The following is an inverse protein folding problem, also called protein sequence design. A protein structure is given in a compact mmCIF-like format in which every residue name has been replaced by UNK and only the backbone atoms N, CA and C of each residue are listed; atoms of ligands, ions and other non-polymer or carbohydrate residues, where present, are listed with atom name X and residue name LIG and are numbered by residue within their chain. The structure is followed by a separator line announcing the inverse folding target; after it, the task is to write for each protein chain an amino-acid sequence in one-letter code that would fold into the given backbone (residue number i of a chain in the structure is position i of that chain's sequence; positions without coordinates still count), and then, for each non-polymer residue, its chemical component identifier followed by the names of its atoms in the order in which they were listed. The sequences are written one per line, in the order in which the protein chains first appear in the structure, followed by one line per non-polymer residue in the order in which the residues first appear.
data_IF_295574717870
#
_entry.id   IF_295574717870
#
_cell.length_a   1.000
_cell.length_b   1.000
_cell.length_c   1.000
_cell.angle_alpha   90.00
_cell.angle_beta   90.00
_cell.angle_gamma   90.00
#
_symmetry.space_group_name_H-M   'P 1'
#
loop_
_entity.id
_entity.type
_entity.pdbx_description
1 polymer ?
#
# COMPACT_ATOMS: atom_id res chain seq x y z
N UNK A 1 68.93 -41.20 -60.44
CA UNK A 1 70.09 -42.31 -59.05
C UNK A 1 70.22 -42.04 -57.82
N UNK A 2 69.51 -43.05 -57.33
CA UNK A 2 68.97 -44.77 -57.69
C UNK A 2 67.91 -45.06 -56.93
N UNK A 3 67.21 -46.01 -58.45
CA UNK A 3 66.63 -47.30 -58.53
C UNK A 3 65.15 -47.46 -57.49
N UNK A 4 64.06 -47.49 -57.98
CA UNK A 4 62.95 -48.02 -57.80
C UNK A 4 63.29 -50.11 -57.21
N UNK A 5 62.44 -50.69 -56.31
CA UNK A 5 61.90 -52.00 -56.51
C UNK A 5 61.25 -51.93 -55.22
N UNK A 6 59.67 -52.16 -55.44
CA UNK A 6 59.07 -53.34 -56.33
C UNK A 6 58.92 -54.97 -55.65
N UNK A 7 57.74 -54.83 -54.83
CA UNK A 7 57.27 -56.45 -54.70
C UNK A 7 55.60 -56.22 -54.91
N UNK A 8 54.96 -57.37 -55.41
CA UNK A 8 53.51 -57.13 -55.18
C UNK A 8 52.93 -58.93 -54.67
N UNK A 9 51.73 -59.02 -53.88
CA UNK A 9 51.00 -60.14 -54.49
C UNK A 9 50.02 -60.05 -53.33
N UNK A 10 49.08 -60.81 -53.44
CA UNK A 10 47.72 -60.81 -54.12
C UNK A 10 46.16 -60.60 -53.34
N UNK A 11 45.11 -60.33 -54.33
CA UNK A 11 44.02 -60.01 -53.94
C UNK A 11 43.17 -61.36 -53.24
N UNK A 12 42.58 -60.66 -52.31
CA UNK A 12 41.60 -62.08 -51.98
C UNK A 12 40.35 -61.24 -51.66
N UNK A 13 39.13 -61.08 -52.21
CA UNK A 13 37.67 -60.21 -52.40
C UNK A 13 37.20 -61.24 -51.13
N UNK A 14 37.07 -60.83 -50.12
CA UNK A 14 35.41 -61.22 -49.42
C UNK A 14 34.65 -59.75 -49.28
N UNK A 15 33.69 -59.89 -49.56
CA UNK A 15 32.69 -59.08 -49.10
C UNK A 15 32.26 -59.43 -47.47
N UNK A 16 32.44 -58.10 -46.81
CA UNK A 16 32.38 -58.02 -44.95
C UNK A 16 31.28 -56.86 -45.31
N UNK A 17 29.93 -57.43 -45.51
CA UNK A 17 28.80 -56.29 -44.78
C UNK A 17 29.34 -55.05 -43.93
N UNK A 18 29.44 -54.03 -44.04
CA UNK A 18 29.65 -52.76 -43.05
C UNK A 18 28.57 -53.10 -42.14
N UNK A 19 28.17 -53.50 -41.13
CA UNK A 19 27.02 -53.07 -39.91
C UNK A 19 27.94 -51.69 -39.43
N UNK A 20 27.03 -50.55 -40.01
CA UNK A 20 27.44 -49.11 -39.26
C UNK A 20 26.04 -49.44 -38.08
N UNK A 21 27.07 -49.20 -37.24
CA UNK A 21 26.08 -49.09 -35.62
C UNK A 21 25.70 -47.43 -35.66
N UNK A 22 24.83 -47.21 -36.43
CA UNK A 22 24.14 -45.70 -36.23
C UNK A 22 23.98 -45.80 -34.53
N UNK A 23 24.42 -45.53 -33.44
CA UNK A 23 24.36 -44.75 -32.21
C UNK A 23 23.24 -43.40 -32.61
N UNK A 24 22.42 -44.11 -33.05
CA UNK A 24 21.34 -42.31 -32.68
C UNK A 24 21.69 -41.96 -30.83
N UNK A 25 22.35 -41.11 -31.02
CA UNK A 25 22.49 -40.22 -30.27
C UNK A 25 20.65 -39.88 -29.64
N UNK A 26 20.00 -40.10 -29.30
CA UNK A 26 18.41 -39.44 -28.60
C UNK A 26 19.29 -38.84 -27.30
N UNK A 27 20.06 -37.81 -27.74
CA UNK A 27 19.86 -36.61 -27.12
C UNK A 27 18.27 -36.46 -27.23
N UNK A 28 17.66 -36.66 -26.47
CA UNK A 28 16.20 -36.47 -25.91
C UNK A 28 16.48 -34.76 -25.77
N UNK A 29 15.52 -33.98 -26.92
CA UNK A 29 15.59 -32.67 -26.81
C UNK A 29 14.71 -32.45 -25.62
N UNK A 30 15.10 -32.48 -24.67
CA UNK A 30 13.71 -31.92 -23.59
C UNK A 30 13.41 -30.75 -24.09
N UNK A 31 12.19 -30.86 -24.68
CA UNK A 31 11.03 -30.09 -25.36
C UNK A 31 11.39 -29.03 -24.12
N UNK A 32 11.76 -27.66 -24.46
CA UNK A 32 11.98 -26.50 -23.91
C UNK A 32 10.25 -26.30 -23.06
N UNK A 33 10.01 -26.85 -22.09
CA UNK A 33 8.33 -26.45 -21.48
C UNK A 33 8.09 -25.29 -21.94
N UNK A 34 6.87 -24.67 -22.42
CA UNK A 34 6.80 -23.50 -23.28
C UNK A 34 6.84 -22.54 -22.15
N UNK A 35 6.09 -23.03 -21.17
CA UNK A 35 5.70 -22.54 -20.21
C UNK A 35 6.47 -22.77 -18.37
N UNK A 36 6.60 -22.13 -17.44
CA UNK A 36 7.31 -22.19 -16.07
C UNK A 36 5.93 -22.68 -15.35
N UNK A 37 4.99 -21.83 -15.47
CA UNK A 37 3.72 -22.41 -14.31
C UNK A 37 2.57 -22.48 -15.75
N UNK A 38 1.76 -23.71 -15.12
CA UNK A 38 0.31 -23.95 -15.86
C UNK A 38 -0.72 -23.72 -14.94
N UNK A 39 -2.22 -22.93 -15.36
CA UNK A 39 -3.27 -23.19 -14.09
C UNK A 39 -4.33 -23.81 -15.14
N UNK A 40 -4.85 -25.08 -14.54
CA UNK A 40 -5.71 -25.95 -15.64
C UNK A 40 -7.25 -25.88 -15.19
N UNK A 41 -7.90 -25.60 -16.46
CA UNK A 41 -9.15 -26.19 -15.67
C UNK A 41 -10.36 -24.36 -14.36
N UNK A 42 -9.29 -23.80 -14.78
CA UNK A 42 -9.89 -22.57 -13.63
C UNK A 42 -10.91 -21.62 -14.09
N UNK A 43 -11.35 -20.83 -13.40
CA UNK A 43 -13.01 -20.26 -13.28
C UNK A 43 -11.64 -18.83 -12.96
N UNK A 44 -11.47 -18.34 -14.43
CA UNK A 44 -10.43 -16.82 -14.39
C UNK A 44 -11.64 -15.86 -14.52
N UNK A 45 -11.43 -14.53 -13.30
CA UNK A 45 -11.50 -13.04 -13.43
C UNK A 45 -10.84 -12.29 -13.43
N UNK A 46 -10.79 -11.94 -14.31
CA UNK A 46 -9.79 -11.01 -15.56
C UNK A 46 -9.55 -9.64 -14.91
N UNK A 47 -10.26 -9.25 -13.76
CA UNK A 47 -10.36 -8.16 -13.81
C UNK A 47 -11.23 -6.90 -14.15
N UNK A 48 -11.55 -7.12 -15.20
CA UNK A 48 -12.11 -6.43 -15.94
C UNK A 48 -13.89 -5.75 -16.27
N UNK A 49 -14.63 -6.47 -15.04
CA UNK A 49 -15.86 -6.79 -14.34
C UNK A 49 -16.32 -7.38 -14.98
N UNK A 50 -16.42 -8.31 -16.31
CA UNK A 50 -16.67 -9.65 -16.68
C UNK A 50 -17.38 -10.68 -15.84
N UNK A 51 -18.30 -11.44 -15.93
CA UNK A 51 -18.38 -12.46 -14.98
C UNK A 51 -17.28 -13.45 -15.20
N UNK A 52 -16.94 -14.55 -14.79
CA UNK A 52 -16.42 -15.24 -14.56
C UNK A 52 -15.73 -16.18 -16.55
N UNK A 53 -14.82 -17.00 -17.04
CA UNK A 53 -14.89 -17.96 -17.53
C UNK A 53 -13.73 -19.11 -17.51
N UNK A 54 -14.19 -20.29 -18.11
CA UNK A 54 -13.05 -21.10 -17.76
C UNK A 54 -12.11 -21.11 -19.10
N UNK A 55 -10.78 -21.34 -18.60
CA UNK A 55 -9.84 -21.30 -19.33
C UNK A 55 -8.54 -21.61 -18.13
N UNK A 56 -7.57 -22.18 -18.86
CA UNK A 56 -6.19 -22.29 -18.25
C UNK A 56 -5.25 -20.99 -18.40
N UNK A 57 -4.73 -20.80 -17.83
CA UNK A 57 -3.45 -19.86 -17.25
C UNK A 57 -1.92 -20.00 -18.13
N UNK A 58 -1.53 -19.50 -18.57
CA UNK A 58 0.04 -19.80 -18.31
C UNK A 58 1.47 -19.26 -18.39
N UNK A 59 1.97 -18.78 -17.33
CA UNK A 59 3.16 -18.27 -16.85
C UNK A 59 4.10 -18.68 -17.39
N UNK A 60 4.93 -17.30 -17.95
CA UNK A 60 6.07 -17.56 -18.51
C UNK A 60 7.23 -16.41 -17.62
N UNK A 61 8.29 -16.86 -16.44
CA UNK A 61 8.73 -15.59 -16.26
C UNK A 61 8.32 -14.86 -14.92
N UNK A 62 8.24 -13.39 -15.57
CA UNK A 62 7.33 -12.09 -14.96
C UNK A 62 5.86 -12.16 -15.53
N UNK A 63 5.61 -12.81 -16.63
CA UNK A 63 4.14 -12.43 -17.66
C UNK A 63 3.17 -13.20 -17.37
N UNK A 64 2.19 -12.85 -17.65
CA UNK A 64 1.18 -13.84 -18.64
C UNK A 64 1.38 -14.10 -19.67
N UNK A 65 1.73 -16.15 -20.05
CA UNK A 65 2.28 -15.78 -21.82
C UNK A 65 0.94 -16.46 -22.05
N UNK A 66 -0.30 -16.79 -21.78
CA UNK A 66 -1.73 -17.14 -22.21
C UNK A 66 -2.53 -17.54 -21.79
N UNK A 67 -3.68 -17.13 -21.90
CA UNK A 67 -5.19 -17.23 -21.37
C UNK A 67 -5.88 -17.96 -22.57
N UNK A 68 -6.64 -19.46 -22.37
CA UNK A 68 -7.47 -19.89 -22.86
C UNK A 68 -7.82 -21.19 -22.78
N UNK A 69 -8.04 -21.79 -24.31
CA UNK A 69 -7.85 -23.36 -24.07
C UNK A 69 -6.67 -23.62 -24.57
N UNK A 70 -5.58 -24.36 -23.58
CA UNK A 70 -4.07 -24.22 -24.24
C UNK A 70 -3.57 -25.75 -24.58
N UNK A 71 -4.68 -26.65 -24.48
CA UNK A 71 -4.56 -28.29 -25.57
C UNK A 71 -3.61 -28.99 -24.32
N UNK A 72 -2.69 -29.09 -25.17
CA UNK A 72 -1.28 -29.99 -24.86
C UNK A 72 -0.47 -29.29 -24.21
N UNK A 73 -0.43 -28.18 -24.13
CA UNK A 73 0.62 -27.50 -23.18
C UNK A 73 1.21 -28.26 -21.88
N UNK A 74 2.38 -27.97 -21.91
CA UNK A 74 3.42 -28.48 -20.64
C UNK A 74 4.27 -27.34 -20.39
N UNK A 75 3.86 -27.21 -18.87
CA UNK A 75 4.93 -26.62 -17.77
C UNK A 75 5.58 -27.15 -17.05
N UNK A 76 6.63 -26.38 -15.88
CA UNK A 76 7.82 -27.22 -15.71
C UNK A 76 6.78 -27.61 -14.07
N UNK A 77 5.94 -26.90 -13.99
CA UNK A 77 5.15 -26.99 -12.93
C UNK A 77 3.29 -26.52 -13.33
N UNK A 78 2.52 -27.93 -13.19
CA UNK A 78 1.33 -28.02 -13.59
C UNK A 78 0.56 -27.79 -12.06
N UNK A 79 -0.86 -26.79 -12.39
CA UNK A 79 -1.50 -26.73 -11.09
C UNK A 79 -3.15 -26.87 -11.59
N UNK A 80 -3.54 -27.79 -10.90
CA UNK A 80 -5.18 -28.69 -11.42
C UNK A 80 -6.08 -27.11 -10.98
N UNK A 81 -6.33 -26.21 -11.01
CA UNK A 81 -7.43 -25.48 -10.31
C UNK A 81 -9.22 -25.45 -10.82
N UNK A 82 -9.06 -26.82 -11.30
CA UNK A 82 -10.49 -27.27 -11.46
C UNK A 82 -11.33 -26.96 -10.28
N UNK A 83 -12.41 -26.18 -10.54
CA UNK A 83 -13.23 -25.64 -9.57
C UNK A 83 -13.34 -24.26 -8.84
N UNK A 84 -11.69 -23.78 -8.91
CA UNK A 84 -11.10 -22.96 -8.37
C UNK A 84 -11.02 -21.40 -8.88
N UNK A 85 -11.10 -20.28 -7.96
CA UNK A 85 -10.88 -19.06 -9.31
C UNK A 85 -8.88 -19.16 -9.57
N UNK A 86 -9.00 -18.35 -10.90
CA UNK A 86 -7.68 -17.75 -10.87
C UNK A 86 -8.28 -16.26 -11.28
N UNK A 87 -7.50 -15.27 -10.11
CA UNK A 87 -7.49 -13.70 -10.17
C UNK A 87 -6.67 -13.04 -10.38
N UNK A 88 -6.01 -11.62 -11.01
CA UNK A 88 -5.10 -10.49 -10.50
C UNK A 88 -4.69 -11.05 -9.44
N UNK A 89 -3.84 -10.47 -8.20
CA UNK A 89 -3.54 -10.41 -7.22
C UNK A 89 -3.87 -9.53 -6.98
N UNK A 90 -4.41 -9.19 -5.53
CA UNK A 90 -5.01 -8.21 -4.92
C UNK A 90 -3.92 -6.97 -4.57
N UNK A 91 -4.24 -6.00 -4.79
CA UNK A 91 -3.94 -4.81 -4.39
C UNK A 91 -4.56 -4.03 -3.12
N UNK A 92 -3.33 -3.57 -2.28
CA UNK A 92 -3.95 -3.76 -0.94
C UNK A 92 -3.19 -1.74 -0.94
N UNK A 93 -4.77 -0.88 -1.67
CA UNK A 93 -4.37 0.45 -1.42
C UNK A 93 -4.08 1.30 -0.32
N UNK A 94 -4.07 0.47 0.85
CA UNK A 94 -3.66 1.09 2.16
C UNK A 94 -3.08 0.47 3.25
N UNK A 95 -1.78 0.40 2.71
CA UNK A 95 -0.87 -0.41 3.64
C UNK A 95 -0.01 0.55 4.78
N UNK A 96 0.46 -0.11 5.84
CA UNK A 96 1.10 0.59 6.86
C UNK A 96 2.44 -0.39 6.95
N UNK A 97 2.85 -1.23 6.29
CA UNK A 97 3.31 -2.25 6.06
C UNK A 97 4.90 -1.89 5.86
N UNK A 98 5.21 -0.60 4.77
CA UNK A 98 6.70 -0.06 5.12
C UNK A 98 7.59 -0.53 5.90
N UNK A 99 7.80 -0.19 7.18
CA UNK A 99 8.76 -0.47 7.96
C UNK A 99 8.98 -2.27 8.03
N UNK A 100 7.70 -2.96 8.19
CA UNK A 100 8.20 -4.44 7.88
C UNK A 100 8.33 -5.00 6.76
N UNK A 101 8.01 -4.29 5.56
CA UNK A 101 8.96 -4.64 4.73
C UNK A 101 10.73 -4.52 4.19
N UNK A 102 10.72 -3.75 4.89
CA UNK A 102 12.28 -3.35 5.52
C UNK A 102 12.97 -4.58 6.38
N UNK A 103 12.41 -5.23 7.07
CA UNK A 103 12.79 -6.01 8.20
C UNK A 103 13.19 -7.13 6.99
N UNK A 104 14.28 -8.05 7.53
CA UNK A 104 14.39 -9.30 6.77
C UNK A 104 13.63 -10.48 7.54
N UNK A 105 13.21 -9.73 8.56
CA UNK A 105 11.97 -11.47 9.35
C UNK A 105 11.15 -11.10 9.06
N UNK A 106 10.54 -10.22 8.57
CA UNK A 106 9.25 -9.80 8.19
C UNK A 106 9.00 -9.23 6.28
N UNK A 107 10.10 -9.09 5.87
CA UNK A 107 10.09 -8.81 4.29
C UNK A 107 9.15 -9.98 3.43
N UNK A 108 9.32 -11.06 3.78
CA UNK A 108 8.55 -12.24 3.08
C UNK A 108 6.70 -11.86 3.30
N UNK A 109 6.31 -11.04 3.70
CA UNK A 109 5.08 -10.68 3.83
C UNK A 109 4.13 -11.18 3.73
N UNK A 110 4.28 -12.68 4.65
CA UNK A 110 3.41 -13.87 4.60
C UNK A 110 1.76 -13.60 5.10
N UNK A 111 1.19 -12.59 6.03
CA UNK A 111 -0.06 -12.44 6.21
C UNK A 111 -0.40 -11.63 5.19
N UNK A 112 0.42 -10.68 3.95
CA UNK A 112 -0.46 -10.39 3.03
C UNK A 112 -0.63 -11.30 1.94
N UNK A 113 0.25 -12.17 1.47
CA UNK A 113 0.19 -13.12 0.79
C UNK A 113 -1.11 -13.98 1.01
N UNK A 114 -1.02 -14.38 2.64
CA UNK A 114 -1.94 -15.63 2.85
C UNK A 114 -3.11 -14.61 2.45
N UNK A 115 -3.42 -13.78 1.81
CA UNK A 115 -4.56 -12.74 1.92
C UNK A 115 -5.00 -12.74 0.32
N UNK A 116 -3.69 -13.17 -0.38
CA UNK A 116 -4.04 -13.25 -1.77
C UNK A 116 -3.51 -11.61 -2.43
N UNK A 117 -2.82 -11.00 -1.37
CA UNK A 117 -2.46 -9.29 -1.93
C UNK A 117 -1.05 -9.28 -2.56
N UNK A 118 -1.05 -8.88 -3.24
CA UNK A 118 0.50 -9.15 -4.42
C UNK A 118 1.26 -7.82 -4.63
N UNK A 119 0.14 -6.61 -4.31
CA UNK A 119 1.07 -5.40 -4.12
C UNK A 119 0.49 -4.40 -3.29
N UNK A 120 1.18 -3.73 -2.42
CA UNK A 120 1.12 -2.99 -1.43
C UNK A 120 1.23 -1.03 -1.63
N UNK A 121 0.05 -0.04 -1.37
CA UNK A 121 0.64 0.60 -1.27
C UNK A 121 1.06 1.35 0.13
N UNK A 122 2.21 1.83 0.39
CA UNK A 122 2.69 2.45 2.02
C UNK A 122 3.11 3.56 1.60
N UNK A 123 3.34 4.15 3.61
CA UNK A 123 3.46 5.56 3.91
C UNK A 123 1.91 5.83 3.66
N UNK A 124 0.66 5.41 4.12
CA UNK A 124 -0.54 6.15 3.95
C UNK A 124 -0.71 7.33 5.24
N UNK A 125 -1.64 8.08 5.07
CA UNK A 125 -2.08 8.94 6.12
C UNK A 125 -0.98 10.08 6.25
N UNK A 126 0.04 10.35 5.44
CA UNK A 126 0.56 11.42 5.48
C UNK A 126 1.91 11.06 6.23
N UNK A 127 1.70 9.67 7.11
CA UNK A 127 3.41 9.21 7.64
C UNK A 127 4.29 8.04 6.74
N UNK A 128 5.55 8.03 7.37
CA UNK A 128 6.60 7.77 7.02
C UNK A 128 8.02 8.11 6.99
N UNK A 129 8.86 7.52 5.90
CA UNK A 129 9.83 8.27 5.84
C UNK A 129 10.01 9.41 4.37
N UNK A 130 11.01 10.77 5.10
CA UNK A 130 10.57 11.46 3.68
C UNK A 130 11.94 11.23 2.60
N UNK A 131 13.21 10.75 3.09
CA UNK A 131 14.09 10.07 1.68
C UNK A 131 13.27 8.53 1.72
N UNK A 132 12.62 8.77 0.41
CA UNK A 132 12.09 7.60 -0.37
C UNK A 132 12.98 7.11 -0.83
N UNK A 133 14.14 7.41 -1.50
CA UNK A 133 15.74 7.05 -1.99
C UNK A 133 15.96 5.53 -1.47
N UNK A 134 16.34 6.20 -0.21
CA UNK A 134 16.89 5.26 1.20
C UNK A 134 15.64 3.89 1.58
N UNK A 135 14.51 4.68 1.58
CA UNK A 135 13.44 3.82 1.95
C UNK A 135 13.30 2.61 1.12
N UNK A 136 13.37 3.18 -0.33
CA UNK A 136 13.20 2.01 -1.32
C UNK A 136 14.26 0.92 -1.34
N UNK A 137 15.69 1.42 -1.01
CA UNK A 137 16.99 0.85 -0.96
C UNK A 137 16.51 -0.26 0.24
N UNK A 138 16.53 0.14 1.62
CA UNK A 138 16.12 -0.84 2.50
C UNK A 138 15.23 -1.68 1.71
N UNK A 139 14.02 -1.80 1.66
CA UNK A 139 12.71 -2.53 0.72
C UNK A 139 13.52 -3.62 0.21
N UNK A 140 14.14 -2.81 -1.26
CA UNK A 140 14.71 -3.27 -2.37
C UNK A 140 15.61 -4.53 -1.67
N UNK A 141 16.72 -4.41 -0.93
CA UNK A 141 17.44 -4.56 -0.06
C UNK A 141 17.04 -6.24 0.57
N UNK A 142 15.46 -5.71 1.35
CA UNK A 142 15.14 -7.20 2.24
C UNK A 142 14.04 -8.08 1.13
N UNK A 143 14.33 -8.00 -0.15
CA UNK A 143 13.69 -8.22 -0.80
C UNK A 143 12.30 -8.59 -0.68
N UNK A 144 11.00 -7.86 -0.64
CA UNK A 144 9.92 -7.61 -0.45
C UNK A 144 8.97 -9.23 -0.84
N UNK A 145 8.32 -9.99 -0.39
CA UNK A 145 7.31 -11.02 -1.12
C UNK A 145 6.22 -10.41 -1.54
N UNK A 146 6.12 -8.71 -1.84
CA UNK A 146 5.30 -8.35 -2.73
C UNK A 146 5.82 -6.88 -3.03
N UNK A 147 5.01 -6.69 -4.44
CA UNK A 147 5.06 -5.25 -4.83
C UNK A 147 4.79 -3.87 -4.17
N UNK A 148 5.60 -2.98 -3.84
CA UNK A 148 5.62 -2.13 -3.19
C UNK A 148 5.74 -0.36 -3.79
N UNK A 149 4.61 0.27 -3.53
CA UNK A 149 3.96 1.40 -4.14
C UNK A 149 4.70 2.23 -2.86
N UNK A 150 5.44 3.19 -3.10
CA UNK A 150 5.12 4.17 -1.83
C UNK A 150 4.68 5.35 -2.55
N UNK A 151 4.32 6.11 -1.10
CA UNK A 151 3.50 7.37 -1.06
C UNK A 151 4.53 8.46 -0.50
N UNK A 152 4.62 10.13 -1.17
CA UNK A 152 5.50 10.52 -0.25
C UNK A 152 4.42 11.36 0.73
N UNK A 153 5.06 11.27 2.27
CA UNK A 153 4.03 11.90 3.63
C UNK A 153 3.89 13.06 3.45
N UNK A 154 2.83 13.53 3.36
CA UNK A 154 2.86 14.91 3.90
C UNK A 154 2.97 15.14 5.47
N UNK A 155 2.48 14.94 6.24
CA UNK A 155 2.61 14.50 7.44
C UNK A 155 4.26 14.78 7.93
N UNK A 156 4.81 13.64 7.60
CA UNK A 156 6.37 13.87 7.78
C UNK A 156 7.13 14.82 7.07
N UNK A 157 6.94 14.89 5.78
CA UNK A 157 7.34 16.26 5.06
C UNK A 157 6.90 17.68 5.75
N UNK A 158 5.90 17.61 6.37
CA UNK A 158 5.71 19.15 7.14
C UNK A 158 6.14 19.00 8.55
N UNK A 159 6.85 17.78 9.52
CA UNK A 159 7.12 17.52 10.34
C UNK A 159 8.60 18.26 10.23
N UNK A 160 9.47 17.75 8.91
CA UNK A 160 10.91 17.72 8.59
C UNK A 160 10.61 19.29 8.76
N UNK A 161 10.11 19.90 8.24
CA UNK A 161 10.38 21.68 7.57
C UNK A 161 9.94 22.29 8.75
N UNK A 162 8.53 22.18 9.75
CA UNK A 162 8.17 23.01 10.74
C UNK A 162 7.96 21.99 12.13
N UNK A 163 8.61 21.59 12.21
CA UNK A 163 8.54 20.34 13.79
C UNK A 163 6.82 19.89 13.96
N UNK A 164 6.79 20.57 15.00
CA UNK A 164 5.05 20.54 15.66
C UNK A 164 4.14 21.79 15.45
N UNK A 165 5.00 22.85 15.12
CA UNK A 165 4.28 24.04 15.19
C UNK A 165 3.21 24.31 14.01
N UNK A 166 1.82 24.57 15.44
CA UNK A 166 0.93 25.12 14.61
C UNK A 166 0.34 26.56 14.32
N UNK A 167 0.75 26.26 12.47
CA UNK A 167 1.01 27.22 11.88
C UNK A 167 0.86 27.34 10.65
N UNK A 168 0.36 28.19 9.65
CA UNK A 168 0.89 28.05 8.49
C UNK A 168 2.66 27.86 8.08
N UNK A 169 2.99 27.61 7.04
CA UNK A 169 4.47 27.79 6.80
C UNK A 169 4.62 28.94 5.80
N UNK A 170 5.64 29.64 6.01
CA UNK A 170 6.20 30.93 5.49
C UNK A 170 6.48 30.48 4.11
N UNK A 171 7.14 31.70 3.29
CA UNK A 171 7.17 30.95 1.99
C UNK A 171 8.40 30.05 1.46
N UNK A 172 9.62 29.67 2.25
CA UNK A 172 10.79 29.50 2.14
C UNK A 172 10.45 28.15 2.94
N UNK A 173 9.73 27.86 3.60
CA UNK A 173 9.27 27.10 4.31
C UNK A 173 8.07 25.98 3.76
N UNK A 174 7.16 26.75 2.80
CA UNK A 174 6.30 25.90 1.72
C UNK A 174 7.00 25.75 0.41
N UNK A 175 8.23 26.06 0.33
CA UNK A 175 9.28 25.93 -0.67
C UNK A 175 9.86 24.83 -0.21
N UNK A 176 10.80 25.01 0.68
CA UNK A 176 11.15 23.57 0.98
C UNK A 176 10.40 22.14 1.20
N UNK A 177 9.21 22.15 1.47
CA UNK A 177 8.28 21.40 1.52
C UNK A 177 7.58 20.71 0.14
N UNK A 178 7.84 21.87 -0.54
CA UNK A 178 7.61 21.55 -2.03
C UNK A 178 8.73 20.77 -3.00
N UNK A 179 10.05 21.03 -2.61
CA UNK A 179 10.94 20.17 -2.71
C UNK A 179 11.05 18.78 -2.24
N UNK A 180 11.03 18.60 -0.96
CA UNK A 180 11.04 17.38 -0.49
C UNK A 180 9.92 16.48 -1.16
N UNK A 181 8.64 17.66 -2.07
CA UNK A 181 7.66 16.71 -2.00
C UNK A 181 8.18 16.15 -3.66
N UNK A 182 8.21 17.06 -4.78
CA UNK A 182 9.26 16.55 -5.80
C UNK A 182 10.36 15.73 -5.71
N UNK A 183 11.02 15.62 -4.98
CA UNK A 183 12.20 14.78 -4.92
C UNK A 183 11.62 13.23 -4.29
N UNK A 184 10.55 13.15 -3.68
CA UNK A 184 9.86 11.70 -3.34
C UNK A 184 9.69 11.23 -4.79
N UNK A 185 8.84 12.43 -5.69
CA UNK A 185 7.79 11.72 -6.66
C UNK A 185 9.48 11.35 -7.94
N UNK A 186 9.92 12.20 -7.69
CA UNK A 186 11.46 11.71 -8.37
C UNK A 186 12.35 10.23 -7.93
N UNK A 187 12.16 10.29 -6.93
CA UNK A 187 12.38 8.74 -6.38
C UNK A 187 11.68 7.29 -6.95
N UNK A 188 10.63 7.92 -7.69
CA UNK A 188 9.42 6.92 -8.11
C UNK A 188 8.02 6.99 -7.59
N UNK A 189 7.81 7.94 -6.21
CA UNK A 189 6.72 7.60 -5.64
C UNK A 189 5.33 8.05 -6.61
N UNK A 190 4.37 7.18 -6.16
CA UNK A 190 3.09 7.39 -6.95
C UNK A 190 2.12 8.20 -6.66
N UNK A 191 2.36 9.47 -5.77
CA UNK A 191 1.20 10.48 -5.41
C UNK A 191 1.69 10.80 -3.81
N UNK A 192 1.02 11.27 -3.23
CA UNK A 192 0.85 12.02 -2.06
C UNK A 192 0.16 12.05 -1.07
N UNK A 193 0.89 11.17 -0.29
CA UNK A 193 -0.61 10.75 0.89
C UNK A 193 -0.92 11.84 2.25
N UNK A 194 -1.59 11.93 2.81
CA UNK A 194 -1.65 13.11 3.96
C UNK A 194 -2.85 12.22 5.22
N UNK A 195 -2.41 13.51 6.43
CA UNK A 195 -3.50 12.95 7.15
C UNK A 195 -3.45 13.93 8.13
N UNK A 196 -4.13 15.42 7.50
CA UNK A 196 -4.67 16.21 8.49
C UNK A 196 -5.63 16.10 9.75
N UNK A 197 -5.88 15.03 10.21
CA UNK A 197 -6.39 14.30 11.42
C UNK A 197 -5.38 13.93 12.81
N UNK A 198 -4.11 14.06 11.95
CA UNK A 198 -2.81 13.61 12.51
C UNK A 198 -2.21 15.27 13.01
N UNK A 199 -1.74 15.29 14.13
CA UNK A 199 -0.72 16.23 14.06
C UNK A 199 0.77 15.85 13.69
N UNK A 200 1.59 16.55 12.73
CA UNK A 200 1.93 17.99 12.91
C UNK A 200 0.80 18.69 10.77
N UNK A 201 0.16 17.04 10.94
CA UNK A 201 -0.39 17.99 9.44
C UNK A 201 -1.78 18.55 9.61
N UNK A 202 -2.63 18.04 10.75
CA UNK A 202 -3.98 18.99 11.26
C UNK A 202 -3.52 20.35 11.14
N UNK A 203 -2.38 20.83 11.29
CA UNK A 203 -2.07 22.24 11.65
C UNK A 203 -2.46 23.09 9.98
N UNK A 204 -2.17 22.34 8.84
CA UNK A 204 -1.93 22.60 7.94
C UNK A 204 -3.48 23.03 7.44
N UNK A 205 -3.59 23.88 6.43
CA UNK A 205 -4.51 24.95 5.44
C UNK A 205 -4.54 23.52 3.97
N UNK A 206 -6.20 24.14 3.64
CA UNK A 206 -6.34 23.33 2.38
C UNK A 206 -5.30 23.72 1.44
N UNK A 207 -5.21 25.10 1.24
CA UNK A 207 -3.86 25.96 0.36
C UNK A 207 -2.95 25.07 0.35
N UNK A 208 -2.08 24.40 1.74
CA UNK A 208 -1.26 23.97 1.18
C UNK A 208 -0.91 22.21 0.90
N UNK A 209 -1.88 21.84 1.30
CA UNK A 209 -2.44 20.42 0.38
C UNK A 209 -2.13 20.68 -1.01
N UNK A 210 -3.21 21.95 -1.44
CA UNK A 210 -3.41 21.83 -2.98
C UNK A 210 -1.70 22.08 -3.48
N UNK A 211 -1.19 23.21 -2.73
CA UNK A 211 0.33 23.70 -3.14
C UNK A 211 0.96 22.20 -3.50
N UNK A 212 1.14 21.07 -2.55
CA UNK A 212 1.93 20.14 -2.61
C UNK A 212 1.47 19.03 -3.53
N UNK A 213 0.08 19.03 -3.32
CA UNK A 213 -0.68 17.97 -4.37
C UNK A 213 -0.38 18.39 -6.23
N UNK A 214 -0.60 19.21 -6.49
CA UNK A 214 -0.17 20.36 -7.54
C UNK A 214 1.51 19.59 -7.80
N UNK A 215 2.18 19.26 -6.91
CA UNK A 215 4.12 19.20 -7.23
C UNK A 215 3.80 17.28 -7.57
N UNK A 216 2.71 16.40 -7.03
CA UNK A 216 2.37 14.86 -7.45
C UNK A 216 1.44 14.90 -9.10
N UNK A 217 0.28 15.78 -9.09
CA UNK A 217 0.20 16.08 -10.65
C UNK A 217 1.41 16.07 -11.57
N UNK A 218 2.11 17.20 -11.48
CA UNK A 218 3.42 16.97 -12.51
C UNK A 218 3.93 15.80 -12.82
N UNK A 219 3.61 14.60 -11.97
CA UNK A 219 4.51 13.59 -11.75
C UNK A 219 3.30 12.36 -12.32
N UNK A 220 2.20 12.34 -12.96
CA UNK A 220 1.11 11.51 -12.83
C UNK A 220 0.20 10.48 -11.42
N UNK A 221 0.79 11.59 -10.51
CA UNK A 221 0.56 10.77 -8.77
C UNK A 221 -1.00 10.84 -8.72
N UNK A 222 -1.16 10.22 -7.45
CA UNK A 222 -2.42 10.78 -6.72
C UNK A 222 -2.19 11.30 -6.01
N UNK A 223 -3.26 11.74 -4.92
CA UNK A 223 -3.25 12.46 -3.89
C UNK A 223 -4.52 11.74 -2.93
N UNK A 224 -3.75 11.04 -1.63
CA UNK A 224 -4.94 9.88 -0.82
C UNK A 224 -4.49 10.68 0.25
N UNK A 225 -5.82 10.69 0.76
CA UNK A 225 -5.62 11.04 2.36
C UNK A 225 -6.70 10.08 3.46
N UNK A 226 -6.16 10.40 4.60
CA UNK A 226 -7.08 9.74 6.10
C UNK A 226 -7.49 11.55 6.28
N UNK A 227 -8.90 11.63 5.77
CA UNK A 227 -9.39 13.27 5.96
C UNK A 227 -9.11 14.18 7.17
N UNK A 228 -9.27 15.02 7.10
CA UNK A 228 -9.18 15.85 7.96
C UNK A 228 -9.97 15.67 9.38
N UNK A 229 -11.49 15.09 9.62
CA UNK A 229 -12.25 14.63 9.93
C UNK A 229 -13.40 13.51 9.77
N UNK A 230 -13.71 12.60 10.56
CA UNK A 230 -13.91 11.26 10.43
C UNK A 230 -15.38 11.20 11.05
N UNK A 231 -15.68 12.54 11.95
CA UNK A 231 -16.63 12.57 12.76
C UNK A 231 -17.41 14.10 12.95
N UNK A 232 -17.54 14.42 14.12
CA UNK A 232 -17.47 15.77 14.26
C UNK A 232 -16.42 16.31 15.13
N UNK A 233 -15.29 16.35 15.12
CA UNK A 233 -13.72 16.73 15.52
C UNK A 233 -13.88 18.37 15.69
N UNK A 234 -14.10 18.73 13.93
CA UNK A 234 -13.17 19.68 13.84
C UNK A 234 -14.67 20.47 12.96
N UNK A 235 -14.55 20.00 11.01
CA UNK A 235 -15.01 20.50 10.01
C UNK A 235 -16.23 19.47 9.60
N UNK A 236 -16.48 18.72 10.34
CA UNK A 236 -17.14 17.36 10.09
C UNK A 236 -16.77 16.69 9.04
N UNK A 237 -16.94 15.68 8.87
CA UNK A 237 -17.03 14.02 7.99
C UNK A 237 -17.32 14.44 6.31
N UNK A 238 -18.51 15.26 6.33
CA UNK A 238 -19.13 15.77 4.98
C UNK A 238 -17.91 16.98 4.36
N UNK A 239 -17.56 17.84 5.20
CA UNK A 239 -16.65 18.97 5.01
C UNK A 239 -15.31 18.47 4.52
N UNK A 240 -14.94 17.15 5.54
CA UNK A 240 -13.78 16.50 5.20
C UNK A 240 -13.36 15.85 3.90
N UNK A 241 -14.41 14.85 3.38
CA UNK A 241 -14.82 14.57 1.85
C UNK A 241 -14.47 15.65 0.99
N UNK A 242 -15.53 16.71 1.14
CA UNK A 242 -15.39 17.61 0.12
C UNK A 242 -14.04 18.47 0.26
N UNK A 243 -12.87 18.47 1.40
CA UNK A 243 -12.10 19.01 0.84
C UNK A 243 -11.01 18.21 0.55
N UNK A 244 -10.79 16.97 0.18
CA UNK A 244 -10.24 16.05 -0.98
C UNK A 244 -10.58 15.94 -2.27
N UNK A 245 -12.14 16.39 -2.64
CA UNK A 245 -12.70 16.72 -3.63
C UNK A 245 -12.00 18.43 -3.73
N UNK A 246 -11.88 19.04 -3.45
CA UNK A 246 -11.57 20.42 -3.56
C UNK A 246 -9.89 20.30 -3.86
N UNK A 247 -8.79 19.50 -3.14
CA UNK A 247 -7.55 18.84 -3.37
C UNK A 247 -7.29 18.63 -5.19
N UNK A 248 -7.88 17.28 -5.22
CA UNK A 248 -7.95 16.90 -6.20
C UNK A 248 -8.76 17.59 -7.69
N UNK A 249 -9.97 18.61 -7.71
CA UNK A 249 -9.87 19.42 -8.66
C UNK A 249 -8.90 20.68 -8.70
N UNK A 250 -8.02 21.18 -7.90
CA UNK A 250 -7.40 22.14 -7.81
C UNK A 250 -5.85 22.20 -8.40
N UNK A 251 -5.63 20.73 -7.57
CA UNK A 251 -4.24 20.01 -7.91
C UNK A 251 -4.34 19.28 -9.53
N UNK A 252 -5.35 18.89 -10.16
CA UNK A 252 -5.96 18.18 -11.25
C UNK A 252 -5.37 16.98 -11.32
N UNK A 253 -5.33 16.23 -10.40
CA UNK A 253 -4.82 14.79 -10.23
C UNK A 253 -5.91 14.06 -9.10
N UNK A 254 -5.95 12.45 -9.58
CA UNK A 254 -7.11 11.42 -8.63
C UNK A 254 -6.50 11.31 -7.23
N UNK A 255 -7.90 12.09 -6.24
CA UNK A 255 -8.00 12.23 -5.01
C UNK A 255 -8.43 10.66 -4.68
N UNK A 256 -7.83 10.28 -3.21
CA UNK A 256 -8.56 9.00 -2.68
C UNK A 256 -8.79 9.15 -1.07
N UNK A 257 -10.07 9.64 -0.84
CA UNK A 257 -10.57 9.20 0.52
C UNK A 257 -10.33 8.09 1.15
N UNK A 258 -9.38 7.73 1.81
CA UNK A 258 -8.84 6.64 2.61
C UNK A 258 -9.88 6.05 3.80
N UNK A 259 -9.99 4.80 3.32
CA UNK A 259 -10.52 3.63 4.67
C UNK A 259 -11.51 4.85 5.12
N UNK A 260 -12.28 5.13 4.00
CA UNK A 260 -13.62 6.00 4.29
C UNK A 260 -15.34 5.82 5.25
N UNK A 261 -14.88 6.82 6.09
CA UNK A 261 -15.69 5.75 7.56
C UNK A 261 -17.13 7.07 8.24
N UNK A 262 -17.62 6.68 8.62
CA UNK A 262 -18.11 7.80 9.27
C UNK A 262 -17.80 6.98 11.00
N UNK A 263 -16.82 8.03 11.52
CA UNK A 263 -16.58 7.38 13.10
C UNK A 263 -17.53 7.85 14.11
N UNK A 264 -18.57 7.12 14.53
CA UNK A 264 -18.76 7.09 16.06
C UNK A 264 -20.26 7.28 15.93
N UNK A 265 -21.12 7.52 17.13
CA UNK A 265 -22.61 7.25 16.70
C UNK A 265 -22.98 8.79 16.47
N UNK A 266 -22.46 9.86 16.92
CA UNK A 266 -23.01 11.62 16.36
C UNK A 266 -22.80 11.23 14.68
N UNK A 267 -22.45 10.69 14.16
CA UNK A 267 -22.52 10.93 12.42
C UNK A 267 -22.71 9.60 12.06
N UNK A 268 -22.91 8.57 12.68
CA UNK A 268 -23.62 6.63 11.94
C UNK A 268 -24.76 7.11 11.12
N UNK A 269 -24.86 6.90 10.01
CA UNK A 269 -26.06 6.84 9.35
C UNK A 269 -25.36 8.08 7.53
N UNK A 270 -24.02 8.88 7.75
CA UNK A 270 -23.44 9.74 7.12
C UNK A 270 -23.33 8.77 5.64
N UNK A 271 -23.03 7.46 5.96
CA UNK A 271 -21.96 6.68 5.04
C UNK A 271 -22.88 7.17 3.57
N UNK A 272 -23.92 7.09 3.15
CA UNK A 272 -24.67 7.23 1.79
C UNK A 272 -24.43 8.53 1.64
N UNK A 273 -24.17 10.17 2.82
CA UNK A 273 -24.03 11.24 1.72
C UNK A 273 -22.41 11.66 1.14
N UNK A 274 -21.66 10.33 2.22
CA UNK A 274 -20.23 10.70 1.50
C UNK A 274 -20.16 9.92 0.41
N UNK A 275 -20.90 8.86 -0.24
CA UNK A 275 -20.84 8.58 -1.51
C UNK A 275 -21.62 9.36 -2.41
N UNK A 276 -22.47 9.58 -2.15
CA UNK A 276 -23.01 10.62 -2.90
C UNK A 276 -21.91 11.94 -3.48
N UNK A 277 -21.54 12.33 -2.15
CA UNK A 277 -20.24 13.25 -2.53
C UNK A 277 -19.16 12.89 -3.60
N UNK A 278 -18.77 11.89 -3.39
CA UNK A 278 -17.81 11.57 -4.54
C UNK A 278 -17.99 10.68 -5.86
N UNK A 279 -19.68 10.54 -5.91
CA UNK A 279 -20.31 10.26 -7.37
C UNK A 279 -20.77 11.48 -7.79
N UNK A 280 -21.11 12.44 -7.25
CA UNK A 280 -21.21 14.11 -8.00
C UNK A 280 -20.36 15.01 -7.91
N UNK A 281 -18.53 14.58 -7.79
CA UNK A 281 -17.76 15.01 -7.93
C UNK A 281 -17.14 14.49 -9.09
N UNK A 282 -17.21 13.26 -9.47
CA UNK A 282 -16.96 11.90 -10.62
C UNK A 282 -18.14 12.71 -11.65
N UNK A 283 -19.23 13.05 -11.77
CA UNK A 283 -20.23 13.37 -12.55
C UNK A 283 -19.80 14.77 -13.20
N UNK A 284 -19.15 15.68 -12.08
CA UNK A 284 -18.47 16.91 -12.81
C UNK A 284 -17.13 16.75 -13.10
N UNK A 285 -16.78 15.50 -13.41
CA UNK A 285 -15.04 15.14 -14.34
C UNK A 285 -13.93 15.45 -13.44
N UNK A 286 -14.38 15.62 -12.11
CA UNK A 286 -13.32 15.19 -10.69
C UNK A 286 -13.04 13.62 -10.23
N UNK A 287 -11.51 12.90 -10.54
CA UNK A 287 -11.49 11.83 -10.29
C UNK A 287 -11.47 11.72 -9.24
N UNK A 288 -12.19 11.21 -8.16
CA UNK A 288 -12.31 10.76 -6.49
C UNK A 288 -12.70 9.41 -6.38
N UNK A 289 -12.01 8.83 -5.79
CA UNK A 289 -12.51 7.50 -5.54
C UNK A 289 -12.51 6.84 -3.92
N UNK A 290 -12.43 6.23 -3.28
CA UNK A 290 -12.42 5.73 -1.94
C UNK A 290 -12.04 4.58 -1.57
N UNK A 291 -11.15 3.97 -0.69
CA UNK A 291 -11.27 2.53 0.16
C UNK A 291 -11.55 2.57 1.25
N UNK A 292 -12.02 1.33 1.38
CA UNK A 292 -12.55 1.02 3.00
C UNK A 292 -11.79 -0.33 3.59
N UNK A 293 -11.79 -0.73 4.82
CA UNK A 293 -11.79 -2.34 5.45
C UNK A 293 -13.08 -2.84 5.60
N UNK A 294 -13.30 -4.20 5.38
CA UNK A 294 -14.30 -4.88 5.72
C UNK A 294 -14.82 -5.32 7.50
N UNK A 295 -14.30 -4.13 8.39
CA UNK A 295 -14.37 -4.10 9.72
C UNK A 295 -15.03 -2.96 10.04
N UNK A 296 -15.86 -3.41 11.36
CA UNK A 296 -16.70 -1.96 11.87
C UNK A 296 -15.73 -0.89 12.76
N UNK A 297 -14.77 -1.53 12.91
CA UNK A 297 -13.50 -1.35 14.13
C UNK A 297 -12.34 -0.71 13.29
N UNK A 298 -12.18 0.78 13.76
CA UNK A 298 -10.84 1.65 13.36
C UNK A 298 -9.36 1.24 14.16
N UNK A 299 -8.47 0.80 14.03
CA UNK A 299 -7.01 0.96 14.91
C UNK A 299 -6.11 2.24 14.84
N UNK A 300 -5.78 3.39 15.89
CA UNK A 300 -4.74 4.39 15.84
C UNK A 300 -4.44 4.29 17.31
N UNK A 301 -3.47 5.28 17.51
CA UNK A 301 -2.76 5.78 18.92
C UNK A 301 -3.95 6.18 19.24
N UNK A 302 -4.07 5.90 20.77
CA UNK A 302 -4.72 6.39 21.66
C UNK A 302 -4.53 8.18 22.11
N UNK A 303 -3.41 8.84 21.70
CA UNK A 303 -2.96 9.91 21.87
C UNK A 303 -3.85 10.90 20.32
N UNK A 304 -3.74 10.34 19.12
CA UNK A 304 -4.35 10.52 17.94
C UNK A 304 -5.95 10.42 18.24
N UNK A 305 -6.63 9.51 19.16
CA UNK A 305 -7.90 8.94 18.77
C UNK A 305 -8.64 10.42 20.23
N UNK A 306 -8.12 10.43 21.33
CA UNK A 306 -8.29 11.11 21.94
C UNK A 306 -7.79 12.61 22.69
N UNK A 307 -7.06 12.77 22.46
CA UNK A 307 -6.17 14.06 22.60
C UNK A 307 -6.67 15.16 21.67
N UNK A 308 -6.65 15.96 22.24
CA UNK A 308 -6.95 17.77 21.37
C UNK A 308 -5.91 18.48 20.37
N UNK A 309 -5.80 18.50 19.19
CA UNK A 309 -4.83 19.13 18.58
C UNK A 309 -3.91 19.75 18.93
N UNK A 310 -4.84 20.97 19.34
CA UNK A 310 -3.67 22.10 20.00
C UNK A 310 -2.73 21.87 21.03
N UNK A 311 -3.53 20.61 22.20
CA UNK A 311 -2.67 20.53 22.77
C UNK A 311 -0.96 19.62 22.52
N UNK A 312 -1.23 18.76 21.43
CA UNK A 312 0.09 17.96 20.48
C UNK A 312 1.40 18.93 20.10
N UNK A 313 0.51 20.61 19.83
CA UNK A 313 1.86 21.76 19.28
C UNK A 313 3.08 22.04 20.47
N UNK A 314 4.16 21.78 19.24
CA UNK A 314 5.16 21.81 19.79
C UNK A 314 5.42 20.53 20.26
N UNK A 315 4.89 19.21 20.36
CA UNK A 315 5.60 17.61 20.69
C UNK A 315 5.34 17.44 21.99
N UNK A 316 5.81 16.37 21.67
CA UNK A 316 5.60 15.64 23.91
C UNK A 316 6.41 16.35 24.32
N UNK A 317 7.03 17.10 24.76
CA UNK A 317 7.68 18.39 25.80
C UNK A 317 6.55 19.31 26.10
N UNK A 318 6.15 20.03 25.21
CA UNK A 318 4.70 20.84 25.49
C UNK A 318 3.82 20.13 25.64
N UNK A 319 2.97 19.15 25.07
CA UNK A 319 2.41 18.59 25.64
C UNK A 319 2.11 17.90 27.34
N UNK A 320 3.11 17.50 27.81
CA UNK A 320 3.79 17.09 28.95
C UNK A 320 3.65 18.22 29.39
N UNK A 321 4.46 19.59 29.81
CA UNK A 321 4.10 20.76 29.91
C UNK A 321 2.57 21.17 30.12
N UNK A 322 1.80 21.00 29.10
CA UNK A 322 0.74 21.29 29.31
C UNK A 322 -0.36 20.52 30.04
N UNK A 323 -0.13 19.04 30.40
CA UNK A 323 -0.64 17.92 31.37
C UNK A 323 -0.28 18.72 33.04
N UNK A 324 1.11 18.88 33.14
CA UNK A 324 1.73 19.52 34.18
C UNK A 324 0.99 20.93 34.86
N UNK A 325 0.11 21.47 33.87
CA UNK A 325 -0.16 22.85 33.86
C UNK A 325 -1.85 22.30 34.73
N UNK A 326 -2.76 23.23 36.19
CA UNK A 326 -3.49 22.41 35.84
C UNK A 326 -4.69 23.36 35.40
N UNK A 327 -4.55 23.91 34.80
CA UNK A 327 -5.78 24.65 33.62
C UNK A 327 -5.87 23.90 32.45
N UNK A 328 -4.35 23.64 32.04
CA UNK A 328 -4.52 23.31 30.57
C UNK A 328 -4.79 21.59 31.12
N UNK A 329 -4.28 21.14 31.84
CA UNK A 329 -4.91 19.66 32.09
C UNK A 329 -6.40 19.43 31.93
N UNK A 330 -6.99 20.56 33.17
CA UNK A 330 -8.62 20.16 32.86
C UNK A 330 -8.96 20.75 31.94
N UNK A 331 -9.20 21.33 30.97
CA UNK A 331 -9.01 21.99 29.44
C UNK A 331 -8.83 20.41 28.41
N UNK A 332 -7.48 19.85 28.52
CA UNK A 332 -7.98 18.76 27.57
C UNK A 332 -8.27 17.49 28.36
N UNK A 333 -8.80 17.22 29.73
CA UNK A 333 -9.54 16.43 30.20
C UNK A 333 -11.10 16.54 29.27
N UNK A 334 -11.32 17.52 29.47
CA UNK A 334 -12.82 18.35 28.96
C UNK A 334 -12.94 17.32 27.54
N UNK A 335 -12.19 18.21 26.96
CA UNK A 335 -11.77 17.60 25.57
C UNK A 335 -11.80 16.44 24.87
N UNK A 336 -10.90 15.64 25.64
CA UNK A 336 -10.49 14.20 25.81
C UNK A 336 -12.04 13.29 26.04
N UNK A 337 -12.89 13.65 26.76
CA UNK A 337 -13.61 13.18 27.58
C UNK A 337 -15.03 13.27 26.07
N UNK A 338 -15.08 14.91 25.44
CA UNK A 338 -15.92 14.55 24.32
C UNK A 338 -15.30 13.74 23.07
N UNK A 339 -13.52 13.52 22.92
CA UNK A 339 -13.20 12.73 21.83
C UNK A 339 -13.91 11.63 22.25
N UNK A 340 -14.13 10.86 23.38
CA UNK A 340 -13.93 9.77 23.97
C UNK A 340 -15.53 9.43 23.59
N UNK A 341 -16.64 10.37 24.23
CA UNK A 341 -18.11 10.27 23.69
C UNK A 341 -18.27 10.29 22.20
N UNK A 342 -17.73 11.09 21.31
CA UNK A 342 -17.83 10.63 19.64
C UNK A 342 -17.04 9.58 19.26
N UNK A 343 -16.58 8.41 19.81
CA UNK A 343 -15.93 7.77 19.55
C UNK A 343 -17.09 6.41 20.40
N UNK A 344 -18.15 6.35 21.03
CA UNK A 344 -19.33 5.53 21.62
C UNK A 344 -18.65 5.53 22.97
N UNK A 345 -17.90 5.87 23.86
CA UNK A 345 -17.26 5.65 25.33
C UNK A 345 -16.25 4.69 25.05
N UNK A 346 -16.02 4.50 26.64
CA UNK A 346 -14.63 3.63 26.99
C UNK A 346 -14.45 2.56 26.76
N UNK A 347 -16.00 1.57 26.22
CA UNK A 347 -16.14 0.05 26.30
C UNK A 347 -16.05 0.00 24.95
N UNK A 348 -15.71 0.93 24.43
CA UNK A 348 -15.68 1.29 22.49
C UNK A 348 -14.16 1.11 22.29
N UNK A 349 -13.32 1.37 23.29
CA UNK A 349 -11.82 1.75 22.47
C UNK A 349 -11.02 0.21 23.30
N UNK A 350 -10.21 -0.09 22.74
CA UNK A 350 -9.47 -1.61 23.06
C UNK A 350 -8.19 -1.14 22.54
N UNK A 351 -7.02 -1.64 23.69
CA UNK A 351 -5.38 -1.62 23.58
C UNK A 351 -5.32 -2.88 22.70
N UNK A 352 -5.11 -2.96 21.44
CA UNK A 352 -4.54 -3.58 20.43
C UNK A 352 -3.08 -4.08 20.71
N UNK A 353 -2.28 -2.98 21.28
CA UNK A 353 -0.65 -3.06 21.52
C UNK A 353 -0.53 -1.58 22.62
N UNK A 354 0.35 -2.19 23.68
CA UNK A 354 0.87 -1.39 24.68
C UNK A 354 2.36 -2.24 25.46
N UNK A 355 3.52 -1.94 24.45
CA UNK A 355 4.23 -2.19 25.16
C UNK A 355 5.00 -2.02 26.29
N UNK A 356 4.71 -1.12 26.74
CA UNK A 356 4.86 -1.06 28.37
C UNK A 356 4.10 -1.58 29.22
N UNK A 357 3.26 -2.31 29.01
CA UNK A 357 2.63 -3.33 29.87
C UNK A 357 1.51 -4.07 28.57
N UNK A 358 1.94 -5.28 28.39
CA UNK A 358 1.18 -6.25 27.72
C UNK A 358 -0.03 -6.71 28.29
N UNK A 359 -0.26 -6.68 29.63
CA UNK A 359 -1.45 -7.34 30.30
C UNK A 359 -2.50 -6.47 30.41
N UNK A 360 -2.36 -5.47 29.27
CA UNK A 360 -3.87 -4.44 29.17
C UNK A 360 -4.26 -5.31 28.04
N UNK A 361 -3.75 -5.19 27.04
CA UNK A 361 -3.57 -5.43 25.84
C UNK A 361 -4.74 -6.85 25.50
N UNK A 362 -6.24 -6.59 24.41
CA UNK A 362 -7.32 -7.27 24.57
C UNK A 362 -8.18 -6.51 25.55
N UNK A 363 -7.88 -5.77 26.24
CA UNK A 363 -8.88 -5.17 27.60
C UNK A 363 -9.56 -3.97 27.07
N UNK A 364 -10.73 -2.87 27.51
CA UNK A 364 -11.14 -1.95 27.16
C UNK A 364 -10.83 -0.78 28.49
N UNK A 365 -11.02 0.26 27.66
CA UNK A 365 -10.33 1.63 28.57
C UNK A 365 -11.45 1.86 29.28
N UNK A 366 -12.78 1.09 29.40
CA UNK A 366 -13.60 1.29 30.51
C UNK A 366 -12.86 -0.01 31.71
N UNK A 367 -12.36 -1.19 31.54
CA UNK A 367 -12.00 -2.16 32.03
C UNK A 367 -10.60 -2.31 32.74
N UNK A 368 -10.21 -1.16 32.16
CA UNK A 368 -8.27 -0.75 32.97
C UNK A 368 -8.69 0.41 33.62
N UNK A 369 -9.59 1.43 33.31
CA UNK A 369 -10.22 2.57 34.05
C UNK A 369 -10.37 1.99 35.36
N UNK A 370 -10.97 1.21 35.56
CA UNK A 370 -11.85 0.58 36.75
C UNK A 370 -11.21 0.04 37.80
N UNK A 371 -9.47 -0.21 37.42
CA UNK A 371 -8.54 -0.95 38.18
C UNK A 371 -7.57 0.14 38.58
N UNK A 372 -7.33 0.80 38.23
CA UNK A 372 -6.28 2.11 38.25
C UNK A 372 -6.95 3.45 38.48
#
# INVERSE_FOLDING_TARGET
MMRIEGRALPAVRHAATTLLLALATVAGAAAQQPYDILLRGARVLDGTGNPWYEADVAIRGDRIAGIGDLGDARAAVIVDATGLFVAPGFIDAHSHAGGSLADPELSAAAPLLMQGITTVFVNPDGGGPVDLVEQRREIEAARPGVNVALLVPHGSVRGEVLGMADRAPDAAELERMRQLVRAGMEAGAFGLSSGPFYAPGSYAKTDELIELARIASEYGGAYTSHIRDESDYTIGVVAAVDEVIQVAREAELPGVVTHIKALGPRVWGFGAALVHRIDRAREQGIEVYADQYPYEASSTSLSAALLPRWAQAGGRDSLRSRLDDPQTRARIREEALDNLDRRGGADRIMFGRYAPDAAIEGRTLAEVATER
#
